data_IF_332884943804
#
_entry.id   IF_332884943804
#
_cell.length_a   1.000
_cell.length_b   1.000
_cell.length_c   1.000
_cell.angle_alpha   90.00
_cell.angle_beta   90.00
_cell.angle_gamma   90.00
#
_symmetry.space_group_name_H-M   'P 1'
#
loop_
_entity.id
_entity.type
_entity.pdbx_description
1 polymer ?
#
# COMPACT_ATOMS: atom_id res chain seq x y z
N UNK A 1 -10.80 10.70 11.46
CA UNK A 1 -9.43 11.60 11.26
C UNK A 1 -8.13 11.29 11.49
N UNK A 2 -7.26 11.88 10.68
CA UNK A 2 -5.78 11.70 10.94
C UNK A 2 -5.52 12.56 11.56
N UNK A 3 -5.28 11.32 13.12
CA UNK A 3 -4.80 12.37 14.43
C UNK A 3 -3.12 12.05 14.01
N UNK A 4 -2.35 11.75 13.50
CA UNK A 4 -0.81 10.84 13.49
C UNK A 4 -0.39 12.41 13.57
N UNK A 5 0.38 13.02 14.22
CA UNK A 5 1.59 13.64 14.59
C UNK A 5 2.47 13.88 13.49
N UNK A 6 2.52 12.77 12.59
CA UNK A 6 3.67 12.32 11.33
C UNK A 6 2.51 12.56 10.16
N UNK A 7 1.24 13.45 10.11
CA UNK A 7 0.69 13.48 8.67
C UNK A 7 1.15 14.78 8.44
N UNK A 8 2.55 15.20 8.24
CA UNK A 8 3.15 16.78 7.58
C UNK A 8 3.14 16.29 6.12
N UNK A 9 2.80 14.91 5.30
CA UNK A 9 2.65 15.12 4.25
C UNK A 9 1.57 15.26 3.76
N UNK A 10 0.19 14.76 4.44
CA UNK A 10 -0.91 15.56 3.87
C UNK A 10 -0.67 17.12 3.22
N UNK A 11 -0.67 17.84 5.16
CA UNK A 11 -0.44 19.23 4.48
C UNK A 11 0.65 19.50 3.09
N UNK A 12 1.33 18.90 2.59
CA UNK A 12 2.32 18.66 1.51
C UNK A 12 1.55 19.20 0.13
N UNK A 13 0.59 18.05 0.59
CA UNK A 13 -0.56 17.78 -0.49
C UNK A 13 -1.61 18.84 -0.63
N UNK A 14 -1.87 19.29 0.39
CA UNK A 14 -3.04 20.11 0.57
C UNK A 14 -2.70 21.83 0.37
N UNK A 15 -1.58 22.32 0.59
CA UNK A 15 -0.87 23.19 0.09
C UNK A 15 -0.74 23.32 -1.17
N UNK A 16 -0.63 22.45 -2.17
CA UNK A 16 -0.81 22.42 -3.66
C UNK A 16 -2.01 21.77 -4.27
N UNK A 17 -3.44 22.17 -3.89
CA UNK A 17 -4.31 22.03 -4.35
C UNK A 17 -4.81 20.52 -4.65
N UNK A 18 -4.42 19.57 -4.10
CA UNK A 18 -4.34 18.32 -4.34
C UNK A 18 -5.22 17.58 -3.02
N UNK A 19 -6.37 17.26 -3.78
CA UNK A 19 -7.16 16.87 -2.98
C UNK A 19 -6.80 15.14 -2.16
N UNK A 20 -6.75 14.76 -1.38
CA UNK A 20 -6.29 13.81 -0.83
C UNK A 20 -7.11 13.15 0.03
N UNK A 21 -7.32 11.62 -0.01
CA UNK A 21 -8.32 10.69 0.74
C UNK A 21 -7.69 9.76 0.84
N UNK A 22 -7.86 9.15 2.60
CA UNK A 22 -6.96 8.83 3.23
C UNK A 22 -7.90 7.47 3.70
N UNK A 23 -7.83 6.32 3.97
CA UNK A 23 -8.54 5.19 4.64
C UNK A 23 -7.80 4.20 5.22
N UNK A 24 -8.45 3.76 6.64
CA UNK A 24 -8.22 2.67 7.16
C UNK A 24 -8.16 1.28 6.82
N UNK A 25 -7.15 0.72 6.67
CA UNK A 25 -7.40 -1.17 6.64
C UNK A 25 -8.18 -1.28 7.21
N UNK A 26 -9.00 -2.27 6.96
CA UNK A 26 -10.05 -3.69 7.89
C UNK A 26 -8.97 -3.95 9.18
N UNK A 27 -9.79 -3.63 10.26
CA UNK A 27 -8.94 -4.11 11.59
C UNK A 27 -8.12 -3.03 12.36
N UNK A 28 -7.69 -1.54 11.38
CA UNK A 28 -6.99 -0.72 11.79
C UNK A 28 -7.99 0.58 12.18
N UNK A 29 -8.39 0.98 13.23
CA UNK A 29 -8.86 2.51 13.72
C UNK A 29 -10.43 1.95 13.90
N UNK A 30 -10.97 3.04 12.80
CA UNK A 30 -12.65 2.68 13.21
C UNK A 30 -13.08 1.45 11.72
N UNK A 31 -12.16 1.23 11.52
CA UNK A 31 -12.53 0.54 10.12
C UNK A 31 -12.51 -1.37 10.96
N UNK A 32 -13.59 -1.85 11.21
CA UNK A 32 -14.07 -2.94 12.16
C UNK A 32 -14.07 -4.03 11.02
N UNK A 33 -13.32 -5.67 11.47
CA UNK A 33 -13.40 -6.47 11.19
C UNK A 33 -14.60 -7.61 11.05
N UNK A 34 -15.41 -8.04 9.88
CA UNK A 34 -16.13 -9.24 10.30
C UNK A 34 -15.70 -10.24 11.11
N UNK A 35 -17.11 -11.16 12.08
CA UNK A 35 -16.49 -11.83 13.11
C UNK A 35 -15.79 -12.91 12.01
N UNK A 36 -14.70 -13.44 12.35
CA UNK A 36 -14.13 -14.79 11.87
C UNK A 36 -13.30 -13.98 10.49
N UNK A 37 -13.45 -12.75 10.32
CA UNK A 37 -12.43 -12.23 9.23
C UNK A 37 -10.99 -12.23 9.79
N UNK A 38 -9.81 -12.39 8.96
CA UNK A 38 -8.53 -11.95 9.07
C UNK A 38 -7.91 -11.08 8.24
N UNK A 39 -6.93 -10.31 8.62
CA UNK A 39 -6.51 -9.50 7.70
C UNK A 39 -5.51 -9.92 6.44
N UNK A 40 -5.62 -9.54 5.80
CA UNK A 40 -4.39 -10.06 4.01
C UNK A 40 -4.17 -9.37 3.22
N UNK A 41 -3.17 -9.30 2.79
CA UNK A 41 -2.56 -8.85 1.93
C UNK A 41 -4.25 -8.49 -0.02
N UNK A 42 -4.53 -9.84 0.07
CA UNK A 42 -5.66 -10.28 -0.61
C UNK A 42 -6.73 -8.82 -0.19
N UNK A 43 -7.33 -9.10 0.94
CA UNK A 43 -8.14 -8.23 1.33
C UNK A 43 -7.92 -6.96 1.37
N UNK A 44 -6.88 -6.42 1.45
CA UNK A 44 -6.32 -5.21 1.75
C UNK A 44 -6.56 -4.66 0.17
N UNK A 45 -6.15 -4.88 -0.83
CA UNK A 45 -6.45 -4.88 -2.28
C UNK A 45 -7.66 -4.93 -2.56
N UNK A 46 -8.25 -5.77 -1.92
CA UNK A 46 -9.86 -5.51 -2.25
C UNK A 46 -10.66 -4.09 -1.77
N UNK A 47 -9.99 -4.11 -0.74
CA UNK A 47 -10.64 -2.52 0.00
C UNK A 47 -10.40 -1.47 -0.92
N UNK A 48 -9.03 -1.76 -1.14
CA UNK A 48 -8.13 -0.50 -1.88
C UNK A 48 -9.61 0.01 -3.06
N UNK A 49 -9.68 -1.24 -3.72
CA UNK A 49 -10.53 -1.26 -5.28
C UNK A 49 -11.86 -0.57 -4.66
N UNK A 50 -12.61 -1.05 -3.53
CA UNK A 50 -13.69 -0.45 -3.30
C UNK A 50 -13.59 1.19 -3.24
N UNK A 51 -12.35 1.25 -2.68
CA UNK A 51 -11.99 3.04 -2.03
C UNK A 51 -11.65 3.35 -3.53
N UNK A 52 -11.17 3.03 -4.71
CA UNK A 52 -10.94 3.44 -5.94
C UNK A 52 -12.58 3.61 -6.82
N UNK A 53 -13.25 2.58 -6.75
CA UNK A 53 -14.48 2.03 -7.70
C UNK A 53 -15.46 3.77 -6.46
N UNK A 54 -15.03 3.88 -5.51
CA UNK A 54 -15.69 4.77 -4.82
C UNK A 54 -16.02 6.35 -5.36
N UNK A 55 -14.36 6.54 -5.50
CA UNK A 55 -13.77 7.35 -6.50
C UNK A 55 -14.14 8.21 -7.52
N UNK A 56 -14.32 7.25 -7.87
CA UNK A 56 -14.37 7.07 -9.87
C UNK A 56 -15.93 7.14 -9.96
N UNK A 57 -16.73 6.06 -9.21
CA UNK A 57 -18.25 6.17 -9.36
C UNK A 57 -19.17 6.63 -8.36
N UNK A 58 -18.79 7.17 -7.30
CA UNK A 58 -19.63 7.96 -6.65
C UNK A 58 -19.10 9.43 -6.22
N UNK A 59 -18.09 9.90 -5.91
CA UNK A 59 -17.64 11.18 -6.04
C UNK A 59 -17.29 11.63 -7.48
N UNK A 60 -17.26 10.30 -8.65
CA UNK A 60 -17.01 11.03 -10.13
C UNK A 60 -15.87 11.98 -10.30
N UNK A 61 -14.61 11.84 -10.20
CA UNK A 61 -13.58 12.43 -10.05
C UNK A 61 -12.90 12.53 -11.30
N UNK A 62 -13.31 13.36 -11.67
CA UNK A 62 -12.63 13.59 -13.49
C UNK A 62 -11.34 13.95 -13.21
N UNK A 63 -10.69 14.40 -12.09
CA UNK A 63 -8.91 14.41 -12.22
C UNK A 63 -7.71 13.58 -12.43
N UNK A 64 -6.72 13.99 -12.59
CA UNK A 64 -5.61 12.85 -12.38
C UNK A 64 -5.79 12.37 -11.30
N UNK A 65 -5.44 11.03 -11.25
CA UNK A 65 -4.78 10.48 -9.94
C UNK A 65 -3.74 9.77 -9.33
N UNK A 66 -3.58 10.00 -8.25
CA UNK A 66 -2.10 10.27 -8.12
C UNK A 66 -2.50 8.80 -6.51
N UNK A 67 -1.34 7.60 -6.36
CA UNK A 67 -1.83 7.14 -5.18
C UNK A 67 -0.06 6.85 -4.74
N UNK A 68 -0.44 7.50 -3.33
CA UNK A 68 0.98 7.38 -2.35
C UNK A 68 0.56 5.76 -1.50
N UNK A 69 1.45 5.31 -1.41
CA UNK A 69 1.75 4.10 -0.31
C UNK A 69 2.97 3.89 0.63
N UNK A 70 3.44 4.09 1.79
CA UNK A 70 4.39 4.10 2.86
C UNK A 70 4.11 2.85 3.25
N UNK A 71 5.50 2.12 3.19
CA UNK A 71 6.16 0.66 3.64
C UNK A 71 4.54 -0.63 3.44
N UNK A 72 4.23 -0.88 4.20
CA UNK A 72 2.73 -1.89 4.05
C UNK A 72 1.71 -1.38 2.81
N UNK A 73 1.83 0.08 2.91
CA UNK A 73 0.68 0.36 1.72
C UNK A 73 1.14 0.89 0.11
N UNK A 74 2.18 0.77 0.37
CA UNK A 74 3.14 0.46 -1.20
C UNK A 74 2.36 -1.10 -1.91
N UNK A 75 2.23 -1.89 -1.23
CA UNK A 75 1.83 -3.04 -1.74
C UNK A 75 0.48 -2.45 -2.53
N UNK A 76 -0.51 -1.89 -1.72
CA UNK A 76 -1.74 -1.49 -1.85
C UNK A 76 -1.70 -0.19 -3.25
N UNK A 77 -0.64 0.38 -3.32
CA UNK A 77 -0.45 1.94 -4.40
C UNK A 77 -0.02 0.85 -5.26
N UNK A 78 0.88 -0.17 -5.68
CA UNK A 78 1.66 -0.24 -6.78
C UNK A 78 0.59 -1.50 -7.27
N UNK A 79 -0.39 -1.66 -6.78
CA UNK A 79 -1.94 -2.84 -6.63
C UNK A 79 -2.78 -1.57 -7.57
N UNK A 80 -3.22 -0.79 -7.38
CA UNK A 80 -3.95 0.30 -7.88
C UNK A 80 -3.64 0.85 -8.63
N UNK A 81 -2.46 1.33 -8.96
CA UNK A 81 -1.30 1.36 -10.30
C UNK A 81 -1.43 0.61 -11.10
N UNK A 82 -0.90 -0.91 -11.08
CA UNK A 82 -1.28 -1.96 -12.09
C UNK A 82 -2.39 -1.82 -12.71
N UNK A 83 -3.60 -2.33 -11.80
CA UNK A 83 -4.98 -2.45 -11.90
C UNK A 83 -5.73 -1.20 -12.56
N UNK A 84 -5.79 0.05 -12.74
CA UNK A 84 -6.44 1.01 -12.72
C UNK A 84 -5.32 1.56 -14.15
N UNK A 85 -4.47 1.64 -14.29
CA UNK A 85 -3.79 1.96 -15.67
C UNK A 85 -4.52 1.87 -16.83
N UNK A 86 -5.02 3.19 -17.32
CA UNK A 86 -4.21 4.70 -17.37
C UNK A 86 -4.92 5.64 -16.41
N UNK A 87 -5.68 5.15 -15.80
CA UNK A 87 -6.78 6.31 -14.85
C UNK A 87 -5.66 6.57 -13.65
N UNK A 88 -4.26 5.53 -12.69
CA UNK A 88 -3.98 6.70 -12.44
C UNK A 88 -2.46 7.00 -12.97
N UNK A 89 -1.83 8.27 -12.64
CA UNK A 89 -0.98 8.70 -13.53
C UNK A 89 0.18 8.86 -12.54
N UNK A 90 0.19 8.93 -11.30
CA UNK A 90 1.27 8.97 -10.60
C UNK A 90 1.12 7.77 -9.78
N UNK A 91 2.51 7.18 -9.10
CA UNK A 91 2.70 5.81 -8.07
C UNK A 91 3.63 6.64 -7.38
N UNK A 92 3.61 6.78 -5.65
CA UNK A 92 4.44 7.15 -4.77
C UNK A 92 4.77 5.68 -3.98
N UNK A 93 6.02 5.57 -4.03
CA UNK A 93 6.40 4.06 -2.91
C UNK A 93 7.00 4.78 -2.21
N UNK A 94 6.82 5.08 -0.68
CA UNK A 94 7.64 5.40 0.41
C UNK A 94 8.08 4.33 1.02
N UNK A 95 9.49 4.36 1.16
CA UNK A 95 10.31 2.71 1.78
C UNK A 95 9.22 2.10 1.70
N UNK A 96 9.00 1.17 1.03
CA UNK A 96 8.25 -0.22 1.22
C UNK A 96 9.08 -1.55 0.24
N UNK A 97 8.73 -2.80 0.64
CA UNK A 97 9.76 -3.09 0.23
C UNK A 97 9.16 -4.40 -0.83
N UNK A 98 9.93 -4.91 -1.19
CA UNK A 98 9.96 -5.64 -2.59
C UNK A 98 9.03 -6.19 -2.84
N UNK A 99 8.84 -7.66 -2.09
CA UNK A 99 7.86 -8.56 -1.63
C UNK A 99 7.80 -8.56 0.11
N UNK A 100 7.15 -8.57 0.48
CA UNK A 100 6.54 -8.74 1.95
C UNK A 100 7.22 -10.05 2.56
N UNK A 101 7.48 -11.50 1.45
CA UNK A 101 7.96 -12.29 2.02
C UNK A 101 9.27 -12.22 2.48
N UNK A 102 9.94 -10.80 2.02
CA UNK A 102 11.30 -11.00 2.20
C UNK A 102 11.91 -10.12 3.54
N UNK A 103 10.77 -9.52 4.05
CA UNK A 103 11.10 -8.16 5.29
C UNK A 103 11.30 -9.49 6.59
N UNK A 104 10.87 -10.91 6.47
CA UNK A 104 11.14 -11.51 7.88
C UNK A 104 12.59 -12.47 7.68
N UNK A 105 13.46 -12.38 7.10
CA UNK A 105 14.53 -12.91 6.66
C UNK A 105 15.55 -12.63 7.71
N UNK A 106 15.51 -11.11 7.35
CA UNK A 106 16.82 -10.15 8.49
C UNK A 106 16.22 -10.65 10.42
N UNK A 107 15.26 -10.77 10.48
CA UNK A 107 15.14 -11.01 11.97
C UNK A 107 14.26 -11.89 12.67
N UNK A 108 13.74 -12.99 12.14
CA UNK A 108 13.69 -14.80 12.97
C UNK A 108 15.12 -15.57 12.48
N UNK A 109 16.10 -15.31 13.26
CA UNK A 109 16.92 -16.18 13.73
C UNK A 109 16.40 -17.68 14.50
N UNK A 110 16.61 -18.75 13.40
CA UNK A 110 15.86 -19.97 13.46
C UNK A 110 15.42 -20.84 12.35
N UNK A 111 16.05 -21.55 11.98
CA UNK A 111 15.59 -22.70 11.12
C UNK A 111 14.41 -23.67 11.29
N UNK A 112 13.57 -23.98 11.78
CA UNK A 112 12.55 -24.06 12.41
C UNK A 112 11.34 -22.99 12.29
N UNK A 113 11.49 -22.21 12.87
CA UNK A 113 10.32 -21.09 12.66
C UNK A 113 10.98 -19.95 11.47
N UNK A 114 11.84 -19.88 10.77
CA UNK A 114 11.72 -19.49 9.72
C UNK A 114 10.89 -20.10 8.27
N UNK A 115 10.81 -21.67 8.36
CA UNK A 115 10.05 -22.60 7.73
C UNK A 115 8.66 -22.52 7.92
N UNK A 116 8.05 -22.59 9.05
CA UNK A 116 6.99 -22.74 9.69
C UNK A 116 6.35 -20.92 9.42
N UNK A 117 6.69 -20.09 9.51
CA UNK A 117 6.72 -18.32 8.83
C UNK A 117 6.68 -18.53 7.23
N UNK A 118 7.73 -19.33 6.78
CA UNK A 118 7.23 -19.19 5.02
C UNK A 118 5.64 -20.44 4.45
N UNK A 119 5.96 -21.33 5.55
CA UNK A 119 4.16 -21.80 5.59
C UNK A 119 3.15 -21.15 5.75
N UNK A 120 3.07 -20.23 6.68
CA UNK A 120 2.22 -19.46 7.11
C UNK A 120 2.16 -18.47 6.63
N UNK A 121 3.32 -18.13 5.68
CA UNK A 121 3.34 -16.36 4.99
C UNK A 121 2.73 -16.35 3.67
N UNK A 122 2.85 -18.21 3.06
CA UNK A 122 2.38 -18.02 1.60
C UNK A 122 1.03 -17.35 1.14
N UNK A 123 -0.01 -16.76 2.26
CA UNK A 123 -0.96 -15.95 1.61
C UNK A 123 -0.88 -14.43 1.70
N UNK A 124 0.82 -14.25 2.72
CA UNK A 124 1.26 -12.77 2.77
C UNK A 124 2.25 -12.74 1.18
N UNK A 125 2.41 -13.64 0.51
CA UNK A 125 3.05 -13.25 -0.81
C UNK A 125 2.56 -12.14 -1.89
N UNK A 126 3.13 -11.44 -1.89
CA UNK A 126 2.60 -10.39 -2.77
C UNK A 126 3.83 -10.09 -4.06
N UNK A 127 3.12 -9.78 -5.41
CA UNK A 127 3.74 -9.17 -6.41
C UNK A 127 4.08 -7.59 -6.56
N UNK A 128 5.16 -7.53 -5.82
CA UNK A 128 4.96 -6.11 -5.48
C UNK A 128 5.89 -5.01 -6.66
N UNK A 129 6.81 -5.66 -6.86
CA UNK A 129 7.82 -5.50 -7.82
C UNK A 129 7.12 -5.81 -9.16
N UNK A 130 6.51 -6.73 -9.35
CA UNK A 130 5.87 -6.99 -10.74
C UNK A 130 4.98 -5.95 -10.88
N UNK A 131 3.88 -5.72 -10.19
CA UNK A 131 3.06 -4.65 -10.49
C UNK A 131 3.50 -3.03 -10.79
N UNK A 132 4.95 -2.93 -9.52
CA UNK A 132 5.27 -1.48 -10.22
C UNK A 132 5.82 -1.41 -11.47
N UNK A 133 6.70 -2.71 -12.06
CA UNK A 133 7.29 -2.64 -13.07
C UNK A 133 6.30 -2.51 -14.10
N UNK A 134 5.44 -3.19 -14.29
CA UNK A 134 4.38 -3.28 -15.37
C UNK A 134 3.37 -2.73 -15.48
N UNK A 135 3.66 -1.94 -14.35
CA UNK A 135 2.74 -0.27 -14.71
C UNK A 135 3.18 0.72 -15.51
N UNK A 136 2.26 1.08 -16.82
CA UNK A 136 2.70 2.00 -17.80
C UNK A 136 1.85 3.08 -17.82
N UNK A 137 3.24 4.44 -18.50
CA UNK A 137 1.78 5.34 -18.91
C UNK A 137 1.42 6.38 -16.96
N UNK A 138 2.51 5.57 -16.01
CA UNK A 138 2.38 6.52 -14.61
C UNK A 138 3.75 7.04 -14.33
N UNK A 139 3.87 8.02 -13.68
CA UNK A 139 5.11 8.80 -13.41
C UNK A 139 5.52 8.01 -12.22
N UNK A 140 6.59 7.65 -11.82
CA UNK A 140 6.78 6.52 -10.46
C UNK A 140 7.57 7.09 -9.52
N UNK A 141 7.97 7.13 -8.68
CA UNK A 141 8.76 7.30 -7.72
C UNK A 141 9.16 6.42 -6.26
N UNK A 142 10.38 6.34 -6.13
CA UNK A 142 10.50 5.44 -4.54
C UNK A 142 11.15 6.18 -4.25
N UNK A 143 10.90 6.56 -2.88
CA UNK A 143 11.65 7.22 -1.27
C UNK A 143 12.08 5.56 -0.67
N UNK A 144 13.27 5.56 -0.47
CA UNK A 144 14.05 5.20 0.18
C UNK A 144 14.80 5.52 1.48
N UNK A 145 15.08 5.35 2.76
CA UNK A 145 15.54 5.83 3.94
C UNK A 145 17.01 5.07 4.23
N UNK A 146 17.92 5.60 3.51
CA UNK A 146 19.55 4.32 4.20
C UNK A 146 19.87 4.32 5.44
N UNK A 147 19.21 4.72 6.20
CA UNK A 147 18.84 4.58 7.80
C UNK A 147 17.94 4.22 8.13
N UNK A 148 16.81 3.31 7.45
CA UNK A 148 15.68 2.76 7.65
C UNK A 148 16.14 1.43 7.79
N UNK A 149 16.47 0.91 9.21
CA UNK A 149 16.48 -0.23 9.87
C UNK A 149 15.74 -1.34 9.45
N UNK A 150 14.07 -1.08 8.77
CA UNK A 150 13.48 -1.89 8.44
C UNK A 150 12.73 -2.50 7.66
N UNK A 151 13.22 -1.77 6.41
CA UNK A 151 13.20 -1.61 5.10
C UNK A 151 14.10 -1.49 4.58
N UNK A 152 14.84 -2.47 4.26
CA UNK A 152 16.30 -2.91 3.09
C UNK A 152 15.99 -2.45 1.59
#
# INVERSE_FOLDING_TARGET
>A
MVTSPNAYWLNFFLKRDINVLCWNYRGYGESTRGFGETVSPYKTKRDAEYVMAFLVNKLRVKGKIGVYGRSIGGLTACHLANKYNPLVQSLIVDRSFYELSCVPEGKIKGDLTSRLFDLLSWKWRTRNHSNFVTTKNCYKIITCDPMDDTVD
#
